data_IF_594653854183
#
_entry.id   IF_594653854183
#
_cell.length_a   1.000
_cell.length_b   1.000
_cell.length_c   1.000
_cell.angle_alpha   90.00
_cell.angle_beta   90.00
_cell.angle_gamma   90.00
#
_symmetry.space_group_name_H-M   'P 1'
#
loop_
_entity.id
_entity.type
_entity.pdbx_description
1 polymer ?
#
# COMPACT_ATOMS: atom_id res chain seq x y z
N UNK A 1 5.63 -8.10 -2.26
CA UNK A 1 6.60 -9.17 -2.02
C UNK A 1 7.86 -8.84 -3.14
N UNK A 2 9.20 -8.32 -2.39
CA UNK A 2 9.93 -7.33 -2.85
C UNK A 2 10.81 -9.47 -3.51
N UNK A 3 11.29 -9.15 -4.44
CA UNK A 3 12.40 -10.43 -4.98
C UNK A 3 11.69 -12.15 -5.00
N UNK A 4 10.04 -11.58 -5.68
CA UNK A 4 9.33 -12.57 -6.30
C UNK A 4 10.46 -13.28 -7.68
N UNK A 5 11.47 -13.08 -8.10
CA UNK A 5 12.33 -13.77 -8.88
C UNK A 5 13.18 -14.84 -7.91
N UNK A 6 13.20 -15.71 -8.61
CA UNK A 6 13.65 -17.31 -8.42
C UNK A 6 14.83 -17.36 -8.16
N UNK A 7 15.92 -16.44 -8.69
CA UNK A 7 17.58 -16.23 -8.75
C UNK A 7 17.72 -16.06 -7.50
N UNK A 8 16.94 -14.74 -6.89
CA UNK A 8 17.20 -14.18 -5.58
C UNK A 8 17.08 -14.99 -4.36
N UNK A 9 16.18 -16.34 -4.53
CA UNK A 9 15.43 -17.04 -3.25
C UNK A 9 16.51 -18.36 -3.50
N UNK A 10 17.65 -18.40 -2.02
CA UNK A 10 18.34 -19.74 -1.98
C UNK A 10 17.42 -20.61 -1.93
N UNK A 11 16.20 -20.73 -1.37
CA UNK A 11 15.74 -21.81 -0.97
C UNK A 11 15.09 -22.59 -2.16
N UNK A 12 15.01 -21.78 -3.21
CA UNK A 12 14.50 -22.09 -4.82
C UNK A 12 16.00 -22.56 -5.65
N UNK A 13 16.77 -21.99 -5.70
CA UNK A 13 18.36 -21.60 -6.33
C UNK A 13 19.69 -22.85 -5.90
N UNK A 14 19.18 -23.18 -4.42
CA UNK A 14 20.47 -24.22 -3.70
C UNK A 14 19.38 -25.44 -3.89
N UNK A 15 20.47 -26.62 -3.94
CA UNK A 15 19.60 -28.10 -3.14
C UNK A 15 18.86 -27.86 -1.77
N UNK A 16 17.79 -28.84 -2.33
CA UNK A 16 17.00 -28.89 -1.11
C UNK A 16 17.01 -30.23 -0.61
N UNK A 17 17.79 -30.67 0.34
CA UNK A 17 18.12 -31.46 1.30
C UNK A 17 16.85 -32.47 1.53
N UNK A 18 15.64 -31.71 2.36
CA UNK A 18 14.52 -32.61 2.45
C UNK A 18 13.96 -33.10 1.07
N UNK A 19 14.44 -32.39 0.00
CA UNK A 19 13.19 -33.13 -1.28
C UNK A 19 14.22 -33.63 -2.40
N UNK A 20 14.90 -34.35 -1.85
CA UNK A 20 16.16 -35.26 -2.43
C UNK A 20 17.04 -34.54 -3.24
N UNK A 21 17.87 -33.20 -2.32
CA UNK A 21 18.48 -32.47 -2.94
C UNK A 21 18.30 -31.53 -4.62
N UNK A 22 17.00 -31.44 -4.48
CA UNK A 22 15.89 -30.83 -5.68
C UNK A 22 16.31 -29.29 -5.91
N UNK A 23 16.94 -28.88 -6.91
CA UNK A 23 17.48 -27.55 -7.29
C UNK A 23 16.36 -26.66 -7.99
N UNK A 24 14.95 -26.32 -7.44
CA UNK A 24 13.52 -25.90 -7.58
C UNK A 24 13.62 -25.04 -9.27
N UNK A 25 14.73 -24.34 -8.94
CA UNK A 25 14.37 -23.29 -10.53
C UNK A 25 15.13 -24.16 -12.04
N UNK A 26 16.02 -25.48 -11.63
CA UNK A 26 16.01 -25.57 -12.94
C UNK A 26 15.44 -27.26 -12.99
N UNK A 27 14.93 -27.76 -12.04
CA UNK A 27 14.02 -28.55 -12.52
C UNK A 27 12.86 -28.30 -13.45
N UNK A 28 12.12 -27.18 -12.43
CA UNK A 28 10.57 -26.60 -12.89
C UNK A 28 10.42 -24.95 -13.31
N UNK A 29 11.72 -24.47 -13.16
CA UNK A 29 11.83 -23.44 -14.34
C UNK A 29 10.74 -22.10 -13.84
N UNK A 30 9.97 -21.69 -14.33
CA UNK A 30 8.76 -20.40 -14.18
C UNK A 30 7.62 -21.05 -12.60
N UNK A 31 8.19 -22.10 -13.01
CA UNK A 31 6.97 -22.88 -12.00
C UNK A 31 7.45 -23.02 -10.67
N UNK A 32 8.85 -23.05 -10.82
CA UNK A 32 9.85 -23.43 -9.74
C UNK A 32 8.86 -22.78 -7.87
N UNK A 33 8.32 -21.84 -7.89
CA UNK A 33 7.82 -21.15 -6.76
C UNK A 33 6.69 -21.92 -6.23
N UNK A 34 5.57 -21.72 -7.20
CA UNK A 34 4.57 -22.71 -6.75
C UNK A 34 4.92 -24.26 -6.67
N UNK A 35 5.62 -24.80 -7.35
CA UNK A 35 5.99 -26.04 -7.35
C UNK A 35 6.54 -26.28 -5.89
N UNK A 36 7.35 -25.09 -5.39
CA UNK A 36 7.61 -25.38 -3.88
C UNK A 36 6.91 -25.15 -2.76
N UNK A 37 6.06 -24.45 -3.26
CA UNK A 37 4.70 -23.81 -2.05
C UNK A 37 3.54 -24.77 -2.23
N UNK A 38 3.08 -25.34 -3.52
CA UNK A 38 2.26 -26.69 -2.83
C UNK A 38 2.91 -27.89 -2.67
N UNK A 39 3.66 -28.76 -3.30
CA UNK A 39 4.14 -29.61 -2.81
C UNK A 39 5.33 -29.83 -1.99
N UNK A 40 5.39 -29.01 -1.49
CA UNK A 40 6.34 -29.18 0.00
C UNK A 40 5.68 -28.50 0.84
N UNK A 41 5.57 -26.91 0.96
CA UNK A 41 4.96 -26.29 2.14
C UNK A 41 4.06 -26.54 2.56
N UNK A 42 2.71 -26.51 1.56
CA UNK A 42 1.69 -26.69 1.89
C UNK A 42 0.90 -28.13 2.23
N UNK A 43 1.69 -29.15 1.56
CA UNK A 43 1.41 -30.33 1.78
C UNK A 43 2.22 -30.61 3.05
N UNK A 44 3.62 -30.09 3.91
CA UNK A 44 3.90 -30.64 5.07
C UNK A 44 3.00 -29.94 6.11
N UNK A 45 3.20 -28.44 5.87
CA UNK A 45 2.58 -27.89 7.08
C UNK A 45 0.53 -28.25 7.32
N UNK A 46 -0.06 -28.50 5.94
CA UNK A 46 -1.33 -28.70 6.11
C UNK A 46 -1.95 -27.31 5.70
N UNK A 47 -1.31 -26.35 5.55
CA UNK A 47 -1.64 -24.93 5.44
C UNK A 47 -3.07 -24.98 4.27
N UNK A 48 -3.96 -25.06 4.95
CA UNK A 48 -5.38 -24.82 3.70
C UNK A 48 -6.34 -23.66 4.14
N UNK A 49 -7.18 -22.96 3.74
CA UNK A 49 -8.36 -21.79 4.06
C UNK A 49 -9.30 -22.77 4.14
N UNK A 50 -9.81 -22.43 5.67
CA UNK A 50 -11.30 -23.17 5.79
C UNK A 50 -12.43 -22.61 5.33
N UNK A 51 -13.34 -23.88 4.75
CA UNK A 51 -14.63 -23.41 4.39
C UNK A 51 -15.23 -21.98 5.03
N UNK A 52 -15.43 -21.76 5.92
CA UNK A 52 -16.03 -20.26 6.41
C UNK A 52 -14.93 -18.99 6.11
N UNK A 53 -14.02 -18.50 6.09
CA UNK A 53 -12.26 -17.91 5.23
C UNK A 53 -12.99 -17.86 3.96
N UNK A 54 -13.02 -18.95 3.29
CA UNK A 54 -13.33 -18.90 2.00
C UNK A 54 -14.57 -18.02 1.61
N UNK A 55 -16.28 -18.71 2.73
CA UNK A 55 -17.42 -18.14 2.03
C UNK A 55 -16.73 -16.42 2.33
N UNK A 56 -16.62 -15.99 3.67
CA UNK A 56 -15.94 -14.65 3.83
C UNK A 56 -15.26 -13.82 2.64
N UNK A 57 -14.38 -14.52 1.93
CA UNK A 57 -13.58 -14.11 1.06
C UNK A 57 -14.30 -13.70 -0.53
N UNK A 58 -15.29 -14.90 -0.54
CA UNK A 58 -16.15 -14.44 -1.45
C UNK A 58 -17.40 -13.35 -1.50
N UNK A 59 -17.79 -13.25 0.04
CA UNK A 59 -18.88 -12.12 0.16
C UNK A 59 -18.32 -10.74 -0.15
N UNK A 60 -16.92 -10.74 0.22
CA UNK A 60 -15.74 -9.51 -0.02
C UNK A 60 -15.45 -9.31 -1.41
N UNK A 61 -15.12 -10.61 -2.23
CA UNK A 61 -15.08 -10.46 -3.62
C UNK A 61 -16.52 -9.93 -4.82
N UNK A 62 -18.12 -10.29 -4.27
CA UNK A 62 -18.90 -9.63 -4.69
C UNK A 62 -18.90 -8.12 -4.95
N UNK A 63 -18.51 -7.55 -4.22
CA UNK A 63 -18.72 -5.95 -3.72
C UNK A 63 -17.37 -5.26 -4.24
N UNK A 64 -16.25 -6.21 -4.51
CA UNK A 64 -14.82 -5.69 -4.96
C UNK A 64 -15.13 -4.88 -5.64
N UNK A 65 -15.52 -4.63 -7.08
CA UNK A 65 -15.64 -3.60 -8.20
C UNK A 65 -16.17 -2.47 -7.64
N UNK A 66 -17.62 -2.20 -7.41
CA UNK A 66 -17.44 -1.18 -6.77
C UNK A 66 -16.82 -0.54 -5.59
N UNK A 67 -16.83 -0.91 -4.51
CA UNK A 67 -15.52 -0.50 -3.31
C UNK A 67 -14.41 -0.05 -4.66
N UNK A 68 -13.80 -0.46 -5.30
CA UNK A 68 -12.43 0.06 -6.29
C UNK A 68 -12.99 1.10 -6.65
N UNK A 69 -13.74 1.33 -7.57
CA UNK A 69 -14.24 2.44 -8.04
C UNK A 69 -14.59 3.58 -7.70
N UNK A 70 -15.29 3.09 -6.29
CA UNK A 70 -15.28 4.25 -5.49
C UNK A 70 -13.96 4.99 -4.75
N UNK A 71 -13.29 4.15 -4.03
CA UNK A 71 -11.85 4.37 -3.73
C UNK A 71 -10.87 5.32 -4.52
N UNK A 72 -10.90 4.90 -5.84
CA UNK A 72 -10.11 5.67 -7.31
C UNK A 72 -10.65 7.28 -7.54
N UNK A 73 -11.89 7.11 -7.32
CA UNK A 73 -12.87 8.41 -7.33
C UNK A 73 -12.41 9.23 -6.03
N UNK A 74 -12.59 8.84 -4.92
CA UNK A 74 -12.45 9.31 -4.02
C UNK A 74 -10.48 10.31 -3.56
N UNK A 75 -9.75 9.35 -4.15
CA UNK A 75 -8.46 9.37 -4.44
C UNK A 75 -7.83 10.65 -5.07
N UNK A 76 -8.76 10.48 -6.26
CA UNK A 76 -8.64 11.60 -7.41
C UNK A 76 -8.84 13.11 -6.62
N UNK A 77 -10.38 12.98 -6.20
CA UNK A 77 -10.85 14.62 -5.49
C UNK A 77 -9.46 15.07 -4.52
N UNK A 78 -9.51 13.77 -3.53
CA UNK A 78 -8.35 14.24 -2.12
C UNK A 78 -7.04 14.76 -2.72
N UNK A 79 -6.45 13.62 -4.11
CA UNK A 79 -4.81 14.49 -4.39
C UNK A 79 -5.11 15.51 -5.14
N UNK A 80 -5.89 15.81 -5.53
CA UNK A 80 -6.27 17.33 -6.05
C UNK A 80 -6.58 18.82 -5.10
N UNK A 81 -7.45 18.27 -3.91
CA UNK A 81 -7.70 18.77 -2.68
C UNK A 81 -6.18 19.63 -1.61
N UNK A 82 -5.61 18.13 -1.81
CA UNK A 82 -4.47 18.03 -1.08
C UNK A 82 -3.08 19.00 -1.94
N UNK A 83 -3.30 18.53 -3.27
CA UNK A 83 -2.04 19.36 -4.72
C UNK A 83 -2.40 20.89 -4.36
N UNK A 84 -3.80 21.40 -3.90
CA UNK A 84 -3.77 22.99 -3.93
C UNK A 84 -3.82 23.64 -2.62
N UNK A 85 -3.79 22.60 -1.68
CA UNK A 85 -3.82 22.95 -0.13
C UNK A 85 -2.60 23.76 0.48
N UNK A 86 -2.55 25.11 0.96
CA UNK A 86 -1.21 25.77 1.34
C UNK A 86 -0.45 25.46 2.15
N UNK A 87 -0.95 24.23 3.08
CA UNK A 87 -0.17 23.46 3.91
C UNK A 87 0.15 22.29 3.54
N UNK A 88 0.44 21.81 2.21
CA UNK A 88 1.08 20.70 1.70
C UNK A 88 2.00 21.41 0.77
N UNK A 89 3.05 20.27 0.61
CA UNK A 89 4.61 20.18 0.23
C UNK A 89 4.32 19.92 -1.30
N UNK A 90 4.27 18.78 -1.06
CA UNK A 90 3.83 17.82 -2.09
C UNK A 90 3.07 16.62 -2.22
N UNK A 91 2.64 16.41 -3.13
CA UNK A 91 1.69 15.00 -3.62
C UNK A 91 2.35 13.87 -4.61
N UNK A 92 2.37 12.84 -4.18
CA UNK A 92 2.15 11.62 -5.37
C UNK A 92 1.28 10.90 -5.65
N UNK A 93 0.51 10.78 -6.21
CA UNK A 93 -0.50 10.01 -7.22
C UNK A 93 -0.65 10.12 -7.99
N UNK A 94 -0.48 8.95 -8.88
CA UNK A 94 -0.19 7.88 -10.26
C UNK A 94 -1.75 8.51 -11.25
N UNK A 95 -2.67 8.92 -10.37
CA UNK A 95 -3.93 9.58 -11.51
C UNK A 95 -3.65 11.16 -11.76
N UNK A 96 -2.79 12.09 -10.85
CA UNK A 96 -2.46 13.46 -11.36
C UNK A 96 -1.71 13.27 -12.81
N UNK A 97 -2.12 14.67 -13.37
CA UNK A 97 -1.32 14.59 -15.06
C UNK A 97 -0.22 14.88 -14.74
N UNK A 98 0.43 16.05 -13.88
CA UNK A 98 1.83 16.29 -13.63
C UNK A 98 2.58 15.23 -12.99
N UNK A 99 1.80 14.19 -12.23
CA UNK A 99 2.70 12.92 -11.77
C UNK A 99 3.60 12.37 -12.76
N UNK A 100 4.63 12.06 -12.86
CA UNK A 100 5.75 11.34 -13.35
C UNK A 100 5.68 9.93 -14.27
N UNK A 101 4.74 9.42 -13.29
CA UNK A 101 3.57 7.79 -13.68
C UNK A 101 2.08 7.98 -14.11
N UNK A 102 2.33 9.30 -14.68
CA UNK A 102 1.15 9.22 -15.39
C UNK A 102 0.43 8.53 -16.53
N UNK A 103 1.48 8.59 -17.71
CA UNK A 103 1.21 7.84 -18.81
C UNK A 103 1.13 6.16 -18.11
N UNK A 104 1.65 5.66 -17.04
CA UNK A 104 1.87 4.46 -16.85
C UNK A 104 0.72 4.02 -16.24
N UNK A 105 0.07 4.78 -15.46
CA UNK A 105 -1.26 4.90 -14.99
C UNK A 105 -2.26 4.32 -16.20
N UNK A 106 -2.58 5.26 -16.80
CA UNK A 106 -3.30 5.34 -18.08
C UNK A 106 -2.89 3.94 -19.05
N UNK A 107 -1.89 3.70 -19.15
CA UNK A 107 -1.48 2.60 -19.76
C UNK A 107 -2.19 0.94 -19.21
N UNK A 108 -2.10 1.14 -17.59
CA UNK A 108 -1.68 0.06 -17.15
C UNK A 108 -3.18 0.02 -16.12
N UNK A 109 -4.05 1.11 -15.77
CA UNK A 109 -4.84 1.46 -14.88
C UNK A 109 -6.34 2.42 -15.48
N UNK A 110 -6.32 1.77 -16.59
CA UNK A 110 -7.23 2.91 -17.56
C UNK A 110 -8.72 3.12 -16.71
N UNK A 111 -9.23 2.19 -15.91
CA UNK A 111 -10.84 2.20 -15.24
C UNK A 111 -10.56 2.84 -13.95
N UNK A 112 -9.38 3.12 -13.50
CA UNK A 112 -8.91 4.24 -11.86
C UNK A 112 -7.50 3.52 -11.62
N UNK A 113 -7.11 4.99 -11.12
CA UNK A 113 -6.02 4.55 -11.15
C UNK A 113 -5.33 3.79 -9.54
N UNK A 114 -5.67 4.23 -8.22
CA UNK A 114 -6.02 3.42 -7.23
C UNK A 114 -6.45 4.61 -6.15
N UNK A 115 -6.67 3.51 -4.56
CA UNK A 115 -7.03 4.47 -3.55
C UNK A 115 -6.23 4.55 -2.54
N UNK A 116 -4.76 5.05 -3.11
CA UNK A 116 -3.33 4.92 -2.20
C UNK A 116 -2.54 6.30 -2.72
N UNK A 117 -3.04 7.12 -1.97
CA UNK A 117 -1.59 8.27 -2.27
C UNK A 117 -0.44 8.70 -1.18
N UNK A 118 0.76 9.21 -1.59
CA UNK A 118 1.12 9.80 -0.22
C UNK A 118 1.50 11.47 -0.50
N UNK A 119 1.75 12.22 0.21
CA UNK A 119 2.13 13.57 0.23
C UNK A 119 2.97 13.81 1.88
N UNK A 120 3.25 14.81 1.81
CA UNK A 120 4.17 15.60 2.67
C UNK A 120 3.16 17.02 3.18
N UNK A 121 2.78 17.23 4.58
CA UNK A 121 2.59 18.61 4.90
C UNK A 121 3.79 19.66 4.89
N UNK A 122 3.47 20.94 5.15
CA UNK A 122 4.64 21.62 5.61
C UNK A 122 5.15 21.05 6.67
N UNK A 123 6.25 21.72 6.84
CA UNK A 123 6.90 21.22 8.68
C UNK A 123 7.85 20.48 8.70
N UNK A 124 8.00 19.43 7.79
CA UNK A 124 8.60 18.28 7.75
C UNK A 124 7.86 17.41 8.68
N UNK A 125 9.10 16.33 9.42
CA UNK A 125 8.46 15.01 10.30
C UNK A 125 7.70 15.88 11.55
N UNK A 126 7.82 16.81 11.79
CA UNK A 126 6.67 17.75 12.90
C UNK A 126 5.39 17.98 12.46
N UNK A 127 5.47 18.75 11.24
CA UNK A 127 4.51 18.92 10.50
C UNK A 127 3.34 17.71 10.26
N UNK A 128 4.42 16.54 9.67
CA UNK A 128 3.24 14.97 9.54
C UNK A 128 2.70 14.50 10.90
N UNK A 129 4.00 14.18 11.69
CA UNK A 129 2.96 14.45 13.50
C UNK A 129 1.54 14.82 13.48
N UNK A 130 1.89 16.80 13.83
CA UNK A 130 0.65 17.37 13.97
C UNK A 130 -0.79 17.35 13.10
N UNK A 131 -0.18 16.86 11.87
CA UNK A 131 -1.51 16.68 10.97
C UNK A 131 -1.93 15.35 11.46
N UNK A 132 -1.45 14.05 11.63
CA UNK A 132 -1.64 12.89 12.20
C UNK A 132 -2.50 13.01 13.16
N UNK A 133 -2.07 14.27 14.40
CA UNK A 133 -2.73 13.79 15.64
C UNK A 133 -4.20 14.08 15.36
N UNK A 134 -4.14 15.70 14.69
CA UNK A 134 -5.14 16.33 14.61
C UNK A 134 -6.59 15.43 13.80
N UNK A 135 -6.13 14.26 13.07
CA UNK A 135 -7.29 13.70 12.50
C UNK A 135 -8.32 13.54 13.49
N UNK A 136 -9.82 12.87 12.97
CA UNK A 136 -11.16 12.68 13.67
C UNK A 136 -11.76 11.23 13.81
N UNK A 137 -11.86 11.34 11.82
CA UNK A 137 -12.07 10.43 10.85
C UNK A 137 -11.51 9.22 10.86
N UNK A 138 -10.40 10.02 10.30
CA UNK A 138 -9.38 9.04 9.23
C UNK A 138 -8.51 8.63 10.48
N UNK A 139 -8.44 7.22 10.14
CA UNK A 139 -7.78 6.23 11.33
C UNK A 139 -6.38 6.24 11.28
N UNK A 140 -5.57 5.80 12.11
CA UNK A 140 -4.01 5.99 12.10
C UNK A 140 -3.74 4.35 12.18
N UNK A 141 -3.84 4.09 11.00
CA UNK A 141 -3.56 2.73 10.59
C UNK A 141 -2.82 2.00 9.93
N UNK A 142 -2.01 0.60 9.59
CA UNK A 142 -1.02 0.44 8.68
C UNK A 142 -2.43 -0.18 7.36
N UNK A 143 -3.45 -0.33 7.46
CA UNK A 143 -4.30 -0.96 6.50
C UNK A 143 -4.10 -0.34 5.18
N UNK A 144 -4.50 -1.00 4.27
CA UNK A 144 -4.43 -0.55 2.78
C UNK A 144 -5.79 -1.16 1.94
N UNK A 145 -6.61 -0.22 1.54
CA UNK A 145 -7.66 -0.49 1.26
C UNK A 145 -8.60 -1.05 1.55
N UNK A 146 -8.86 -1.05 2.52
CA UNK A 146 -10.26 -0.95 3.66
C UNK A 146 -11.23 0.17 3.49
N UNK A 147 -12.32 0.00 3.64
CA UNK A 147 -13.37 0.38 3.11
C UNK A 147 -13.42 2.16 3.87
N UNK A 148 -12.73 2.09 4.45
CA UNK A 148 -12.51 3.43 5.66
C UNK A 148 -11.08 3.89 5.55
N UNK A 149 -11.29 5.41 5.63
CA UNK A 149 -9.84 6.06 5.10
C UNK A 149 -9.10 5.35 6.60
N UNK A 150 -7.61 5.66 5.93
CA UNK A 150 -6.68 5.40 6.97
C UNK A 150 -5.37 6.38 6.81
N UNK A 151 -4.36 6.18 7.73
CA UNK A 151 -3.18 7.18 7.35
C UNK A 151 -2.31 6.51 8.17
N UNK A 152 -1.07 6.67 7.34
CA UNK A 152 0.54 6.02 8.34
C UNK A 152 1.55 7.15 7.91
N UNK A 153 1.55 7.69 8.99
CA UNK A 153 2.82 7.95 9.05
C UNK A 153 4.20 7.53 9.23
N UNK A 154 4.68 6.70 8.09
CA UNK A 154 6.05 5.96 8.35
C UNK A 154 7.31 6.29 9.26
N UNK A 155 7.64 6.93 9.31
CA UNK A 155 8.59 7.82 10.21
C UNK A 155 8.63 7.84 11.80
N UNK A 156 7.47 7.34 12.25
CA UNK A 156 6.96 7.69 13.66
C UNK A 156 6.64 6.25 13.64
N UNK A 157 6.28 5.45 12.82
CA UNK A 157 5.19 4.08 13.53
C UNK A 157 5.99 2.88 12.55
N UNK A 158 6.07 2.39 11.54
CA UNK A 158 6.43 1.65 10.75
C UNK A 158 7.88 1.20 10.55
N UNK A 159 8.71 2.63 10.73
CA UNK A 159 10.09 2.76 10.01
C UNK A 159 10.63 3.78 11.43
N UNK A 160 10.08 3.44 12.53
CA UNK A 160 10.80 4.76 13.72
C UNK A 160 12.05 4.49 14.13
N UNK A 161 12.69 3.19 13.83
CA UNK A 161 13.99 2.58 14.59
C UNK A 161 14.97 3.14 13.42
N UNK A 162 14.53 4.12 12.02
CA UNK A 162 15.40 4.78 11.56
C UNK A 162 15.37 6.20 11.54
N UNK A 163 16.62 6.78 11.43
CA UNK A 163 17.16 8.01 11.32
C UNK A 163 16.61 8.08 10.09
N UNK A 164 16.74 10.19 9.92
CA UNK A 164 16.14 10.51 8.71
C UNK A 164 17.03 10.30 7.53
N UNK A 165 18.58 10.11 7.67
CA UNK A 165 19.15 9.66 6.39
C UNK A 165 18.79 8.53 6.35
N UNK A 166 18.78 7.54 7.13
CA UNK A 166 18.34 5.93 6.58
C UNK A 166 16.77 6.13 5.73
N UNK A 167 15.96 6.83 6.23
CA UNK A 167 14.61 6.91 5.89
C UNK A 167 14.52 7.22 4.32
N UNK A 168 15.79 8.32 4.00
CA UNK A 168 15.68 9.06 2.67
C UNK A 168 16.04 8.03 2.00
N UNK A 169 17.62 7.30 2.45
CA UNK A 169 17.66 5.84 1.43
C UNK A 169 17.17 4.94 1.57
N UNK A 170 15.88 4.43 2.21
CA UNK A 170 15.15 3.48 2.36
C UNK A 170 13.98 4.19 1.07
N UNK A 171 13.93 5.71 0.54
CA UNK A 171 13.05 6.10 -0.16
C UNK A 171 11.63 6.76 0.51
N UNK A 172 11.87 6.83 1.26
CA UNK A 172 10.56 7.11 2.69
C UNK A 172 11.06 8.47 3.19
N UNK A 173 10.80 9.67 2.79
CA UNK A 173 10.78 11.07 3.57
C UNK A 173 10.19 11.17 5.05
N UNK A 174 11.10 11.92 5.81
CA UNK A 174 10.77 12.23 7.05
C UNK A 174 9.43 12.77 7.45
N UNK A 175 8.84 13.60 6.54
CA UNK A 175 7.36 14.39 6.61
C UNK A 175 6.11 12.85 5.41
N UNK A 176 6.30 11.82 4.91
CA UNK A 176 5.79 11.32 4.17
C UNK A 176 4.05 10.52 4.81
N UNK A 177 3.37 11.27 4.67
CA UNK A 177 1.95 10.89 5.18
C UNK A 177 1.62 9.51 3.93
N UNK A 178 1.64 8.43 4.22
CA UNK A 178 0.58 7.36 3.72
C UNK A 178 -0.78 7.55 3.36
N UNK A 179 -1.55 7.97 2.74
CA UNK A 179 -3.31 7.58 2.88
C UNK A 179 -3.86 6.89 1.98
N UNK A 180 -4.68 5.85 2.58
CA UNK A 180 -5.48 4.92 1.39
C UNK A 180 -6.85 5.39 2.15
N UNK A 181 -7.31 6.07 1.20
CA UNK A 181 -8.64 6.37 0.58
C UNK A 181 -9.30 5.46 0.60
N UNK A 182 -10.67 5.85 1.56
CA UNK A 182 -11.65 4.59 2.12
C UNK A 182 -12.91 5.15 1.12
N UNK A 183 -14.01 4.23 0.79
CA UNK A 183 -15.53 4.54 0.14
C UNK A 183 -16.42 5.61 0.89
N UNK A 184 -16.27 5.97 2.04
CA UNK A 184 -17.14 7.44 2.68
C UNK A 184 -16.89 8.63 1.40
N UNK A 185 -18.08 9.57 1.90
CA UNK A 185 -18.48 10.66 1.48
C UNK A 185 -17.02 11.36 1.33
N UNK A 186 -16.41 11.66 0.02
CA UNK A 186 -15.28 12.75 0.09
C UNK A 186 -15.17 14.10 0.94
N UNK A 187 -16.60 15.04 0.96
CA UNK A 187 -16.47 16.15 1.38
C UNK A 187 -15.82 15.80 2.63
N UNK A 188 -16.37 14.60 3.92
CA UNK A 188 -16.17 14.26 4.71
C UNK A 188 -14.89 13.94 5.14
N UNK A 189 -14.00 12.86 4.43
CA UNK A 189 -12.80 13.15 4.15
C UNK A 189 -12.60 14.07 4.25
N UNK A 190 -12.07 14.88 3.25
CA UNK A 190 -11.78 16.08 3.05
C UNK A 190 -11.66 17.20 4.06
N UNK A 191 -12.85 17.37 4.69
CA UNK A 191 -13.14 18.39 5.62
C UNK A 191 -11.86 17.54 6.93
N UNK A 192 -12.04 16.53 7.50
CA UNK A 192 -11.24 15.90 8.46
C UNK A 192 -9.43 16.46 8.06
N UNK A 193 -9.29 16.07 6.86
CA UNK A 193 -7.81 15.95 6.25
C UNK A 193 -7.93 17.73 6.40
N UNK A 194 -8.43 18.65 5.63
CA UNK A 194 -8.65 20.51 6.11
C UNK A 194 -8.36 20.60 7.63
N UNK A 195 -9.06 20.22 8.52
CA UNK A 195 -8.88 20.95 9.78
C UNK A 195 -7.67 19.86 10.62
N UNK A 196 -7.23 19.09 10.31
CA UNK A 196 -6.06 18.68 10.69
C UNK A 196 -5.23 19.44 10.04
N UNK A 197 -4.64 19.47 9.03
CA UNK A 197 -3.95 20.55 8.12
C UNK A 197 -3.63 21.89 9.03
N UNK A 198 -5.12 22.14 9.30
CA UNK A 198 -4.95 23.63 10.04
C UNK A 198 -4.06 23.44 11.07
N UNK A 199 -4.07 22.58 12.06
CA UNK A 199 -2.26 22.29 12.54
C UNK A 199 -1.04 22.27 11.96
N UNK A 200 -0.97 22.40 11.03
CA UNK A 200 0.59 22.10 10.18
C UNK A 200 1.38 23.76 10.33
#
# INVERSE_FOLDING_TARGET
>A
SRGLGDVYKRQLTTPDESYHGVIYTQKFGKKAYITKATAQLMRDMGACQSPQNAFLTNVGLETLHLRVERHCRNAEKVAEFLKNHPKVAWVEYAGLADSKYHALAEKYMPNGTCGVLCFGPKGGRDGAMRFTNGLKMVAIVTHVADARSCVLHPASHTHRQLNDQQLIEAGVLPDLIRLSVGIEDVNDIIADLDQALANV
#
